data_IF_203287124558
#
_entry.id   IF_203287124558
#
_cell.length_a   1.000
_cell.length_b   1.000
_cell.length_c   1.000
_cell.angle_alpha   90.00
_cell.angle_beta   90.00
_cell.angle_gamma   90.00
#
_symmetry.space_group_name_H-M   'P 1'
#
loop_
_entity.id
_entity.type
_entity.pdbx_description
1 polymer ?
#
# COMPACT_ATOMS: atom_id res chain seq x y z
N UNK A 1 10.88 -9.28 -9.68
CA UNK A 1 10.22 -8.63 -11.53
C UNK A 1 10.04 -7.20 -10.98
N UNK A 2 9.66 -6.14 -9.52
CA UNK A 2 9.96 -4.76 -9.71
C UNK A 2 11.21 -4.27 -9.27
N UNK A 3 12.26 -5.20 -8.41
CA UNK A 3 13.36 -4.73 -8.08
C UNK A 3 13.98 -4.39 -9.27
N UNK A 4 14.03 -5.24 -10.50
CA UNK A 4 15.05 -4.97 -11.35
C UNK A 4 14.58 -3.92 -12.38
N UNK A 5 13.39 -3.86 -12.60
CA UNK A 5 12.30 -3.03 -13.34
C UNK A 5 12.65 -1.37 -12.23
N UNK A 6 12.77 -1.65 -11.46
CA UNK A 6 13.48 -0.14 -10.83
C UNK A 6 14.72 0.00 -10.96
N UNK A 7 15.22 -1.02 -10.46
CA UNK A 7 16.81 -0.64 -11.34
C UNK A 7 17.06 -0.65 -12.54
N UNK A 8 16.96 -1.02 -13.17
CA UNK A 8 16.68 -0.53 -14.77
C UNK A 8 16.04 0.94 -14.78
N UNK A 9 15.32 1.53 -14.40
CA UNK A 9 15.05 2.75 -14.64
C UNK A 9 15.61 3.87 -13.94
N UNK A 10 16.63 3.01 -13.10
CA UNK A 10 17.70 4.64 -12.24
C UNK A 10 18.73 4.37 -13.46
N UNK A 11 18.60 3.50 -13.95
CA UNK A 11 19.98 3.00 -15.20
C UNK A 11 19.92 4.04 -16.05
N UNK A 12 18.32 3.66 -16.46
CA UNK A 12 17.44 4.58 -17.68
C UNK A 12 18.47 6.20 -17.37
N UNK A 13 17.99 6.31 -16.31
CA UNK A 13 17.99 7.92 -15.82
C UNK A 13 19.34 8.41 -15.47
N UNK A 14 19.97 7.63 -15.05
CA UNK A 14 21.47 7.81 -14.70
C UNK A 14 21.47 7.80 -16.44
N UNK A 15 21.44 7.36 -17.57
CA UNK A 15 22.24 7.74 -18.92
C UNK A 15 21.68 8.99 -19.29
N UNK A 16 20.66 9.14 -18.99
CA UNK A 16 19.60 10.66 -19.78
C UNK A 16 20.41 11.53 -18.80
N UNK A 17 20.97 11.78 -17.52
CA UNK A 17 21.74 12.76 -16.90
C UNK A 17 22.99 12.98 -17.88
N UNK A 18 23.73 11.56 -17.62
CA UNK A 18 24.75 11.56 -18.36
C UNK A 18 24.74 12.34 -19.87
N UNK A 19 23.54 12.51 -20.41
CA UNK A 19 23.97 12.53 -22.57
C UNK A 19 23.24 14.45 -22.16
N UNK A 20 21.97 14.51 -21.31
CA UNK A 20 21.85 15.95 -20.97
C UNK A 20 22.92 17.01 -20.25
N UNK A 21 24.20 16.25 -19.88
CA UNK A 21 25.42 16.93 -19.00
C UNK A 21 26.17 16.32 -20.49
N UNK A 22 26.27 15.96 -21.12
CA UNK A 22 27.45 16.19 -21.98
C UNK A 22 27.02 16.98 -23.34
N UNK A 23 25.67 17.00 -23.92
CA UNK A 23 24.93 18.43 -24.63
C UNK A 23 25.27 19.30 -23.94
N UNK A 24 25.28 19.93 -22.67
CA UNK A 24 25.48 21.15 -22.10
C UNK A 24 26.84 21.41 -22.08
N UNK A 25 27.88 20.27 -21.83
CA UNK A 25 29.12 20.82 -21.63
C UNK A 25 29.75 20.84 -23.52
N UNK A 26 29.41 20.21 -24.63
CA UNK A 26 29.99 20.38 -25.54
C UNK A 26 29.03 21.10 -26.38
N UNK A 27 27.79 20.99 -26.48
CA UNK A 27 26.88 21.88 -27.45
C UNK A 27 26.75 22.91 -26.74
N UNK A 28 26.60 23.46 -25.68
CA UNK A 28 26.72 24.87 -25.24
C UNK A 28 28.24 25.49 -24.29
N UNK A 29 29.02 24.73 -24.33
CA UNK A 29 30.56 24.94 -24.08
C UNK A 29 30.29 25.61 -23.01
N UNK A 30 29.48 24.92 -21.65
CA UNK A 30 29.69 25.16 -20.31
C UNK A 30 30.57 24.13 -19.67
N UNK A 31 31.54 24.27 -18.16
CA UNK A 31 31.75 23.86 -17.78
C UNK A 31 31.30 22.27 -16.76
N UNK A 32 31.82 21.52 -16.53
CA UNK A 32 31.34 19.87 -16.36
C UNK A 32 29.96 20.22 -14.54
N UNK A 33 30.90 20.94 -14.21
CA UNK A 33 29.83 21.55 -12.88
C UNK A 33 28.79 21.67 -13.32
N UNK A 34 28.70 22.90 -13.68
CA UNK A 34 27.38 23.35 -14.29
C UNK A 34 26.64 22.75 -14.89
N UNK A 35 27.47 21.97 -16.00
CA UNK A 35 26.47 20.97 -16.94
C UNK A 35 25.76 19.52 -16.03
N UNK A 36 26.44 19.20 -14.80
CA UNK A 36 25.96 18.01 -14.34
C UNK A 36 24.86 18.88 -13.38
N UNK A 37 25.42 19.82 -12.78
CA UNK A 37 24.12 20.96 -12.07
C UNK A 37 22.55 21.04 -12.73
N UNK A 38 22.98 21.21 -14.02
CA UNK A 38 21.47 21.62 -14.93
C UNK A 38 20.96 20.27 -15.43
N UNK A 39 21.85 18.89 -15.74
CA UNK A 39 21.07 17.85 -15.87
C UNK A 39 20.44 17.57 -14.74
N UNK A 40 21.34 17.42 -13.43
CA UNK A 40 20.31 17.09 -12.37
C UNK A 40 19.03 17.73 -12.31
N UNK A 41 18.92 19.03 -12.72
CA UNK A 41 18.25 19.62 -12.37
C UNK A 41 16.81 19.55 -12.67
N UNK A 42 17.10 19.12 -14.35
CA UNK A 42 15.99 18.61 -15.41
C UNK A 42 15.67 17.12 -15.08
N UNK A 43 16.92 16.04 -14.13
CA UNK A 43 15.71 15.24 -13.58
C UNK A 43 14.99 15.54 -12.44
N UNK A 44 15.38 16.05 -11.51
CA UNK A 44 14.41 16.43 -10.33
C UNK A 44 13.62 17.11 -10.69
N UNK A 45 13.03 18.35 -12.38
CA UNK A 45 12.17 18.72 -12.48
C UNK A 45 11.26 17.93 -13.18
N UNK A 46 11.57 16.84 -13.92
CA UNK A 46 11.12 15.51 -14.59
C UNK A 46 10.23 14.91 -12.74
N UNK A 47 11.03 14.64 -12.22
CA UNK A 47 10.00 13.94 -11.27
C UNK A 47 9.00 14.73 -10.56
N UNK A 48 9.55 15.90 -10.19
CA UNK A 48 8.62 16.88 -9.93
C UNK A 48 7.48 16.74 -10.92
N UNK A 49 7.33 16.69 -12.00
CA UNK A 49 6.39 17.09 -12.72
C UNK A 49 5.09 15.92 -12.56
N UNK A 50 5.86 14.57 -12.58
CA UNK A 50 5.37 13.22 -12.50
C UNK A 50 4.51 13.50 -11.07
N UNK A 51 4.98 14.02 -10.28
CA UNK A 51 4.58 14.26 -8.57
C UNK A 51 3.18 15.20 -8.85
N UNK A 52 3.23 16.63 -9.43
CA UNK A 52 2.76 17.27 -9.68
C UNK A 52 1.08 16.93 -10.52
N UNK A 53 1.85 16.08 -11.53
CA UNK A 53 0.47 15.43 -12.51
C UNK A 53 -0.22 14.78 -11.88
N UNK A 54 0.42 13.56 -10.85
CA UNK A 54 -0.30 12.74 -10.09
C UNK A 54 -1.53 13.58 -9.22
N UNK A 55 -1.21 15.02 -8.21
CA UNK A 55 -1.68 15.82 -7.65
C UNK A 55 -2.92 16.42 -8.48
N UNK A 56 -2.68 16.82 -9.72
CA UNK A 56 -3.28 17.19 -11.16
C UNK A 56 -4.74 16.45 -11.24
N UNK A 57 -3.97 15.21 -11.49
CA UNK A 57 -5.28 13.65 -11.78
C UNK A 57 -6.32 13.63 -10.45
N UNK A 58 -5.72 13.38 -9.49
CA UNK A 58 -6.30 13.06 -8.20
C UNK A 58 -7.36 14.85 -8.26
N UNK A 59 -7.04 15.67 -8.21
CA UNK A 59 -7.82 16.70 -8.08
C UNK A 59 -8.98 16.61 -8.93
N UNK A 60 -8.85 16.15 -10.07
CA UNK A 60 -10.34 16.17 -10.79
C UNK A 60 -11.12 14.78 -10.35
N UNK A 61 -10.97 14.05 -9.63
CA UNK A 61 -11.64 12.79 -9.03
C UNK A 61 -11.81 13.41 -7.75
N UNK A 62 -11.50 14.18 -6.97
CA UNK A 62 -11.24 14.70 -5.49
C UNK A 62 -12.60 14.79 -4.82
N UNK A 63 -13.18 13.94 -3.62
CA UNK A 63 -14.30 13.92 -3.18
C UNK A 63 -13.61 15.35 -2.33
N UNK A 64 -15.08 16.07 -1.60
CA UNK A 64 -15.43 16.94 -0.57
C UNK A 64 -14.65 16.61 0.32
N UNK A 65 -13.81 17.45 1.03
CA UNK A 65 -12.73 17.52 2.18
C UNK A 65 -13.44 18.13 3.38
N UNK A 66 -13.62 17.72 4.50
CA UNK A 66 -14.44 18.63 5.25
C UNK A 66 -13.35 19.08 6.39
N UNK A 67 -14.24 20.47 6.79
CA UNK A 67 -13.16 21.85 6.92
C UNK A 67 -12.08 21.21 7.92
N UNK A 68 -12.21 20.95 9.04
CA UNK A 68 -11.37 19.93 10.10
C UNK A 68 -10.05 19.26 9.52
N UNK A 69 -9.65 18.57 7.85
CA UNK A 69 -9.05 18.44 7.26
C UNK A 69 -8.18 19.28 5.99
N UNK A 70 -8.94 20.48 6.12
CA UNK A 70 -8.87 21.23 4.99
C UNK A 70 -7.16 21.47 5.25
N UNK A 71 -6.22 22.13 4.32
CA UNK A 71 -4.99 22.09 4.29
C UNK A 71 -4.90 23.83 3.90
N UNK A 72 -4.26 25.11 4.89
CA UNK A 72 -3.57 25.97 4.07
C UNK A 72 -2.74 25.77 3.43
N UNK A 73 -2.13 27.02 2.27
CA UNK A 73 -0.77 26.56 1.64
C UNK A 73 0.15 26.38 1.54
N UNK A 74 0.40 26.47 2.94
CA UNK A 74 1.92 26.28 3.81
C UNK A 74 1.83 25.03 4.53
N UNK A 75 0.53 24.16 4.74
CA UNK A 75 0.66 22.87 4.78
C UNK A 75 -0.08 22.40 3.38
N UNK A 76 -0.31 22.44 2.68
CA UNK A 76 -0.37 21.16 1.56
C UNK A 76 1.52 21.76 0.42
N UNK A 77 1.95 22.74 0.51
CA UNK A 77 3.46 22.84 0.47
C UNK A 77 4.12 21.68 0.67
N UNK A 78 3.90 21.87 2.21
CA UNK A 78 4.82 20.94 3.42
C UNK A 78 4.21 19.14 3.33
N UNK A 79 2.97 19.01 2.96
CA UNK A 79 2.52 17.77 2.43
C UNK A 79 3.24 17.53 1.19
N UNK A 80 3.31 18.14 0.08
CA UNK A 80 3.50 17.97 -1.05
C UNK A 80 5.29 17.78 -1.53
N UNK A 81 6.29 18.83 -0.46
CA UNK A 81 7.19 17.87 -0.51
C UNK A 81 7.19 16.82 -0.09
N UNK A 82 6.74 16.52 1.13
CA UNK A 82 7.01 14.93 2.11
C UNK A 82 6.62 14.14 1.43
N UNK A 83 5.28 14.18 0.31
CA UNK A 83 5.17 13.20 -0.60
C UNK A 83 6.01 13.01 -1.84
N UNK A 84 6.41 13.95 -2.23
CA UNK A 84 7.81 14.15 -3.55
C UNK A 84 8.86 13.34 -2.72
N UNK A 85 9.17 13.87 -1.25
CA UNK A 85 10.96 13.36 -0.43
C UNK A 85 10.26 11.63 -0.82
N UNK A 86 8.92 10.60 -0.07
CA UNK A 86 8.65 9.82 -0.04
C UNK A 86 8.96 8.76 -1.25
N UNK A 87 8.18 9.56 -2.41
CA UNK A 87 8.19 8.73 -3.82
C UNK A 87 9.72 8.60 -4.12
N UNK A 88 10.29 9.82 -4.04
CA UNK A 88 11.50 9.23 -4.09
C UNK A 88 12.61 8.53 -3.81
N UNK A 89 12.12 8.75 -2.26
CA UNK A 89 12.93 7.46 -1.59
C UNK A 89 12.19 6.25 -1.99
N UNK A 90 11.14 5.89 -1.95
CA UNK A 90 10.81 4.96 -2.23
C UNK A 90 11.14 4.00 -3.72
N UNK A 91 11.16 5.24 -4.57
CA UNK A 91 11.38 4.72 -6.20
C UNK A 91 13.09 4.60 -6.42
N UNK A 92 13.44 5.00 -5.64
CA UNK A 92 15.21 5.42 -5.67
C UNK A 92 15.68 4.74 -5.01
N UNK A 93 16.10 4.20 -3.66
CA UNK A 93 16.70 4.04 -2.66
C UNK A 93 16.08 2.07 -2.42
N UNK A 94 14.30 2.40 -1.66
CA UNK A 94 13.75 1.46 -0.66
C UNK A 94 13.54 0.02 -2.14
N UNK A 95 12.71 0.43 -3.18
CA UNK A 95 12.20 -0.85 -3.39
C UNK A 95 13.61 -1.23 -4.50
N UNK A 96 14.52 -0.62 -5.35
CA UNK A 96 15.62 -1.63 -5.51
C UNK A 96 16.61 -1.84 -4.94
N UNK A 97 16.78 -1.72 -3.52
CA UNK A 97 17.50 -1.94 -2.83
C UNK A 97 17.17 -2.71 -1.74
N UNK A 98 16.50 -2.43 -0.82
CA UNK A 98 15.87 -2.61 -0.12
C UNK A 98 14.61 -3.95 0.04
N UNK A 99 14.25 -5.01 -0.37
CA UNK A 99 13.84 -6.03 -0.34
C UNK A 99 13.80 -6.95 0.23
N UNK A 100 13.09 -7.55 1.12
CA UNK A 100 12.77 -8.34 2.56
C UNK A 100 12.11 -9.47 2.28
N UNK A 101 10.96 -9.55 0.60
CA UNK A 101 10.32 -10.15 0.76
C UNK A 101 10.66 -11.72 1.26
N UNK A 102 9.62 -12.96 1.99
CA UNK A 102 9.80 -14.11 2.50
C UNK A 102 11.09 -14.19 3.32
N UNK A 103 11.23 -13.35 4.41
CA UNK A 103 12.08 -13.38 5.16
C UNK A 103 11.91 -14.80 6.07
N UNK A 104 12.69 -15.36 7.17
CA UNK A 104 12.58 -16.37 7.81
C UNK A 104 11.48 -15.60 9.09
N UNK A 105 10.69 -15.94 9.75
CA UNK A 105 10.03 -15.97 11.02
C UNK A 105 10.30 -16.84 12.30
N UNK A 106 11.00 -16.53 13.20
CA UNK A 106 10.75 -16.67 14.81
C UNK A 106 8.98 -17.12 15.31
N UNK A 107 9.02 -18.31 16.50
CA UNK A 107 8.26 -18.43 16.83
C UNK A 107 7.80 -17.11 17.86
N UNK A 108 6.44 -16.63 17.94
CA UNK A 108 5.75 -15.73 18.45
C UNK A 108 4.86 -16.14 19.28
N UNK A 109 4.71 -15.19 20.80
CA UNK A 109 3.83 -15.82 21.77
C UNK A 109 2.77 -14.55 20.96
N UNK A 110 2.80 -13.62 20.05
CA UNK A 110 1.70 -12.39 19.21
C UNK A 110 1.84 -13.18 18.37
N UNK A 111 0.34 -12.46 17.48
CA UNK A 111 -0.02 -12.73 16.23
C UNK A 111 1.06 -11.80 15.80
N UNK A 112 1.19 -12.43 14.49
CA UNK A 112 2.38 -11.91 13.75
C UNK A 112 1.73 -10.92 12.72
N UNK A 113 2.33 -9.97 11.57
CA UNK A 113 1.80 -9.51 10.95
C UNK A 113 2.33 -9.90 9.39
N UNK A 114 1.46 -9.80 8.55
CA UNK A 114 1.50 -9.96 7.10
C UNK A 114 1.36 -8.52 6.57
N UNK A 115 2.71 -7.93 5.80
CA UNK A 115 2.95 -6.84 5.25
C UNK A 115 2.11 -6.88 3.63
N UNK A 116 1.71 -6.65 2.87
CA UNK A 116 0.75 -6.31 1.56
C UNK A 116 1.11 -4.71 1.01
N UNK A 117 2.27 -5.19 -0.16
CA UNK A 117 2.31 -3.41 -0.90
C UNK A 117 1.78 -3.41 -1.48
N UNK A 118 1.56 -2.05 -2.38
CA UNK A 118 0.39 -1.68 -3.41
C UNK A 118 0.83 -2.28 -4.87
N UNK A 119 0.12 -1.40 -5.92
CA UNK A 119 -0.07 -1.67 -7.51
C UNK A 119 1.88 -1.43 -7.74
N UNK A 120 2.78 -1.70 -8.40
CA UNK A 120 3.95 -1.14 -9.13
C UNK A 120 4.87 -1.23 -7.98
N UNK A 121 4.25 -1.75 -6.44
CA UNK A 121 5.68 -1.89 -5.63
C UNK A 121 6.19 -3.26 -5.09
N UNK A 122 7.52 -3.62 -4.37
CA UNK A 122 7.70 -4.30 -3.66
C UNK A 122 8.02 -4.33 -2.12
N UNK A 123 7.99 -5.27 -1.57
CA UNK A 123 8.28 -5.36 -0.12
C UNK A 123 9.14 -4.16 0.40
N UNK A 124 9.88 -4.09 -0.31
CA UNK A 124 11.12 -2.79 0.08
C UNK A 124 10.12 -1.63 0.38
N UNK A 125 9.04 -1.18 -0.16
CA UNK A 125 8.45 -0.09 0.29
C UNK A 125 7.86 -0.11 1.55
N UNK A 126 7.96 -1.06 2.52
CA UNK A 126 7.71 -1.26 4.20
C UNK A 126 8.97 -0.95 4.77
N UNK A 127 10.25 -0.90 4.01
CA UNK A 127 11.48 -0.29 5.10
C UNK A 127 10.98 0.23 6.05
N UNK A 128 10.73 1.30 5.57
CA UNK A 128 11.01 2.72 7.37
C UNK A 128 9.72 2.23 8.38
N UNK A 129 8.90 1.07 8.14
CA UNK A 129 7.93 0.43 8.66
C UNK A 129 8.61 -0.46 10.03
N UNK A 130 9.88 -1.01 9.54
CA UNK A 130 10.54 -1.94 9.61
C UNK A 130 10.96 -2.13 11.18
N UNK A 131 11.77 -0.75 11.33
CA UNK A 131 12.33 -0.07 12.68
C UNK A 131 11.03 -0.10 13.74
N UNK A 132 10.19 0.22 13.84
CA UNK A 132 9.15 0.67 14.22
C UNK A 132 8.28 -0.85 14.74
N UNK A 133 8.43 -1.66 14.18
CA UNK A 133 7.98 -3.18 14.12
C UNK A 133 8.86 -3.81 14.90
N UNK A 134 10.40 -4.02 14.68
CA UNK A 134 11.34 -4.35 15.22
C UNK A 134 11.28 -4.10 16.67
N UNK A 135 11.36 -2.23 16.95
CA UNK A 135 11.30 -1.94 18.19
C UNK A 135 9.78 -2.41 19.03
N UNK A 136 8.85 -2.35 18.47
CA UNK A 136 7.78 -2.81 19.16
C UNK A 136 7.54 -4.74 19.31
N UNK A 137 8.92 -5.52 19.16
CA UNK A 137 9.00 -6.88 19.09
C UNK A 137 7.96 -7.75 18.33
N UNK A 138 7.54 -7.30 17.12
CA UNK A 138 6.41 -7.67 15.93
C UNK A 138 7.16 -8.48 15.54
N UNK A 139 6.83 -9.91 15.22
CA UNK A 139 7.15 -10.68 14.44
C UNK A 139 6.28 -10.54 13.02
N UNK A 140 7.27 -10.49 11.86
CA UNK A 140 6.10 -10.01 10.67
C UNK A 140 7.13 -10.19 9.46
N UNK A 141 6.36 -10.35 7.98
CA UNK A 141 6.82 -11.14 6.53
C UNK A 141 6.09 -10.16 6.02
N UNK A 142 6.78 -9.13 4.97
CA UNK A 142 6.48 -8.53 3.60
C UNK A 142 6.02 -9.97 2.09
N UNK A 143 5.20 -9.66 1.57
CA UNK A 143 5.30 -10.31 0.22
C UNK A 143 5.60 -9.39 -0.64
N UNK A 144 5.61 -9.78 -1.62
CA UNK A 144 6.16 -9.07 -3.24
C UNK A 144 4.62 -9.86 -4.28
N UNK A 145 4.03 -8.63 -4.54
CA UNK A 145 2.37 -9.37 -5.44
C UNK A 145 3.26 -9.24 -6.89
N UNK A 146 3.42 -10.28 -7.29
CA UNK A 146 3.65 -10.74 -8.57
C UNK A 146 3.06 -11.57 -9.64
N UNK A 147 2.72 -11.80 -10.88
CA UNK A 147 2.96 -10.39 -11.81
C UNK A 147 2.25 -9.24 -11.56
N UNK A 148 3.23 -7.95 -11.74
CA UNK A 148 2.72 -6.80 -11.22
C UNK A 148 1.27 -6.46 -11.80
N UNK A 149 1.28 -6.49 -12.97
CA UNK A 149 -0.11 -6.66 -13.59
C UNK A 149 -1.00 -7.26 -14.03
N UNK A 150 -1.49 -8.25 -13.06
CA UNK A 150 -1.84 -9.38 -12.85
C UNK A 150 -3.61 -9.10 -12.70
N UNK A 151 -4.46 -10.21 -12.64
CA UNK A 151 -5.70 -9.61 -12.12
C UNK A 151 -5.23 -9.75 -10.24
N UNK A 152 -5.77 -8.96 -9.74
CA UNK A 152 -6.21 -8.84 -8.06
C UNK A 152 -6.55 -10.36 -7.42
N UNK A 153 -7.43 -10.63 -8.56
CA UNK A 153 -7.80 -12.10 -7.81
C UNK A 153 -6.80 -13.01 -7.46
N UNK A 154 -5.54 -13.20 -8.59
CA UNK A 154 -4.78 -14.34 -8.53
C UNK A 154 -3.75 -13.53 -7.90
N UNK A 155 -3.82 -12.51 -6.61
CA UNK A 155 -2.92 -12.60 -5.51
C UNK A 155 -3.73 -13.35 -4.26
N UNK A 156 -5.09 -13.34 -4.34
CA UNK A 156 -5.63 -14.61 -3.37
C UNK A 156 -4.73 -15.63 -2.90
N UNK A 157 -4.34 -16.58 -3.90
CA UNK A 157 -3.42 -18.07 -3.19
C UNK A 157 -2.24 -17.02 -2.93
N UNK A 158 -1.46 -15.94 -3.75
CA UNK A 158 -0.07 -15.90 -2.68
C UNK A 158 -0.56 -15.09 -1.57
N UNK A 159 -1.66 -14.81 -0.98
CA UNK A 159 -1.18 -14.17 0.11
C UNK A 159 -1.54 -15.29 1.17
N UNK A 160 -2.88 -16.16 0.36
CA UNK A 160 -3.37 -17.62 1.28
C UNK A 160 -1.75 -18.05 1.44
N UNK A 161 -1.25 -18.77 0.80
CA UNK A 161 0.37 -19.30 0.75
C UNK A 161 0.99 -18.61 1.81
N UNK A 162 1.19 -17.52 2.10
CA UNK A 162 2.20 -16.46 2.84
C UNK A 162 1.82 -16.29 4.24
N UNK A 163 -0.11 -16.21 4.32
CA UNK A 163 -0.85 -16.51 6.01
C UNK A 163 -0.56 -17.49 6.10
N UNK A 164 -0.62 -19.08 5.73
CA UNK A 164 -0.60 -20.22 6.03
C UNK A 164 0.96 -20.20 6.62
N UNK A 165 2.19 -20.25 6.22
CA UNK A 165 3.34 -20.18 6.09
C UNK A 165 3.60 -19.73 7.08
N UNK A 166 3.25 -18.07 7.77
CA UNK A 166 3.39 -17.23 8.87
C UNK A 166 2.96 -17.75 10.03
N UNK A 167 1.55 -18.80 10.08
CA UNK A 167 1.22 -18.87 11.26
C UNK A 167 1.85 -20.34 11.17
N UNK A 168 2.13 -20.82 10.58
CA UNK A 168 3.22 -22.66 10.90
C UNK A 168 4.76 -21.91 11.23
N UNK A 169 5.11 -20.88 10.78
CA UNK A 169 6.72 -20.60 11.00
C UNK A 169 6.24 -19.66 12.69
N UNK A 170 5.08 -19.22 12.87
CA UNK A 170 5.44 -18.15 13.87
C UNK A 170 4.34 -19.02 15.05
N UNK A 171 3.56 -20.35 14.96
CA UNK A 171 2.99 -20.78 15.92
C UNK A 171 1.86 -20.73 16.03
N UNK A 172 1.30 -19.24 15.59
CA UNK A 172 0.17 -19.06 15.69
C UNK A 172 -0.96 -19.52 14.98
N UNK A 173 -2.34 -19.59 15.61
CA UNK A 173 -3.15 -19.58 13.99
C UNK A 173 -4.01 -18.35 13.58
N UNK A 174 -3.44 -17.25 13.55
CA UNK A 174 -3.97 -16.07 12.81
C UNK A 174 -2.68 -15.04 12.34
N UNK A 175 -3.11 -14.19 11.64
CA UNK A 175 -2.39 -12.75 11.28
C UNK A 175 -2.88 -11.92 11.77
N UNK A 176 -2.49 -11.00 11.83
CA UNK A 176 -2.68 -9.84 11.48
C UNK A 176 -2.33 -8.95 10.30
N UNK A 177 -3.25 -8.60 9.11
CA UNK A 177 -2.75 -8.08 7.67
C UNK A 177 -2.43 -6.99 8.35
N UNK A 178 -1.55 -6.06 7.14
CA UNK A 178 -1.06 -4.60 7.48
C UNK A 178 -0.82 -4.59 5.52
N UNK A 179 -1.79 -3.64 5.18
CA UNK A 179 -1.84 -3.72 3.58
C UNK A 179 -1.52 -1.92 2.78
N UNK A 180 -1.30 -1.77 1.91
CA UNK A 180 -0.95 -0.38 1.73
C UNK A 180 -1.86 -0.63 0.04
N UNK A 181 -2.51 0.54 0.12
CA UNK A 181 -3.06 0.48 -1.84
C UNK A 181 -3.77 -0.73 -2.32
N UNK A 182 -3.55 -0.89 -3.75
CA UNK A 182 -4.25 -1.94 -4.17
C UNK A 182 -3.54 -3.79 -2.75
N UNK A 183 -2.81 -3.61 -2.50
CA UNK A 183 -2.46 -4.48 -1.17
C UNK A 183 -3.66 -4.88 -0.72
N UNK A 184 -4.59 -3.80 -0.05
CA UNK A 184 -5.88 -3.89 1.05
C UNK A 184 -7.29 -4.63 -0.31
N UNK A 185 -7.21 -4.75 -1.57
CA UNK A 185 -7.75 -5.33 -2.15
C UNK A 185 -7.32 -6.37 -2.49
N UNK A 186 -6.09 -7.28 -3.07
CA UNK A 186 -5.33 -8.31 -2.59
C UNK A 186 -5.88 -9.20 -1.50
N UNK A 187 -5.61 -8.66 0.05
CA UNK A 187 -5.90 -9.12 1.60
C UNK A 187 -7.90 -9.43 0.98
N UNK A 188 -8.73 -8.35 0.69
CA UNK A 188 -10.25 -8.59 0.85
C UNK A 188 -10.43 -10.10 -0.24
N UNK A 189 -10.19 -10.13 -1.79
CA UNK A 189 -10.11 -11.16 -2.51
C UNK A 189 -9.13 -12.07 -2.05
N UNK A 190 -8.36 -12.29 -1.13
CA UNK A 190 -7.65 -13.12 -0.39
C UNK A 190 -8.88 -14.02 0.86
N UNK A 191 -9.94 -13.29 1.05
CA UNK A 191 -10.96 -13.35 2.52
C UNK A 191 -11.98 -13.78 1.74
N UNK A 192 -12.71 -13.60 0.33
CA UNK A 192 -13.32 -13.64 -0.63
C UNK A 192 -13.12 -15.20 -0.62
N UNK A 193 -11.88 -15.62 -0.99
CA UNK A 193 -11.39 -17.24 -1.69
C UNK A 193 -11.23 -18.19 -0.53
N UNK A 194 -10.92 -17.79 0.56
CA UNK A 194 -10.30 -18.53 1.83
C UNK A 194 -10.80 -18.35 2.72
N UNK A 195 -11.94 -17.82 3.04
CA UNK A 195 -12.42 -16.84 4.62
C UNK A 195 -11.91 -16.04 5.59
N UNK A 196 -12.14 -15.94 6.83
CA UNK A 196 -11.55 -15.23 7.49
C UNK A 196 -10.58 -15.64 8.63
N UNK A 197 -10.99 -16.77 8.98
CA UNK A 197 -10.71 -18.33 10.27
C UNK A 197 -9.32 -17.79 10.32
N UNK A 198 -8.38 -17.33 9.67
CA UNK A 198 -7.01 -17.45 9.81
C UNK A 198 -6.33 -15.81 9.77
N UNK A 199 -7.40 -14.94 9.81
CA UNK A 199 -7.21 -13.37 9.91
C UNK A 199 -7.94 -12.89 11.47
N UNK A 200 -7.10 -12.22 12.33
CA UNK A 200 -7.49 -11.53 13.46
C UNK A 200 -7.92 -10.30 13.10
N UNK A 201 -7.19 -9.62 11.95
CA UNK A 201 -7.39 -7.94 11.66
C UNK A 201 -6.67 -7.48 10.47
N UNK A 202 -7.41 -7.16 9.55
CA UNK A 202 -6.72 -6.23 8.53
C UNK A 202 -6.63 -4.45 8.55
N UNK A 203 -5.43 -4.01 8.43
CA UNK A 203 -5.25 -2.64 8.39
C UNK A 203 -4.79 -2.16 7.71
N UNK A 204 -5.58 -1.33 6.50
CA UNK A 204 -5.58 -0.89 5.18
C UNK A 204 -4.78 0.53 5.64
N UNK A 205 -3.89 0.69 4.61
CA UNK A 205 -3.23 2.39 4.09
C UNK A 205 -3.95 2.74 2.87
N UNK A 206 -4.60 3.91 2.50
CA UNK A 206 -5.00 4.68 1.35
C UNK A 206 -4.88 3.37 0.39
N UNK A 207 -5.71 1.90 0.57
CA UNK A 207 -6.41 1.28 -0.07
C UNK A 207 -7.71 1.77 -0.68
N UNK A 208 -7.48 1.70 -2.27
CA UNK A 208 -9.10 2.10 -2.94
C UNK A 208 -10.23 0.95 -3.01
N UNK A 209 -11.47 1.06 -1.98
CA UNK A 209 -11.64 0.01 -1.78
C UNK A 209 -13.10 0.34 -2.38
N UNK A 210 -13.44 1.15 -3.39
CA UNK A 210 -14.54 1.54 -4.07
C UNK A 210 -13.49 2.17 -5.30
N UNK A 211 -12.24 1.90 -5.26
CA UNK A 211 -11.54 2.39 -6.46
C UNK A 211 -10.68 3.73 -6.86
N UNK A 212 -10.21 3.90 -8.09
CA UNK A 212 -9.53 5.50 -7.85
C UNK A 212 -9.25 5.96 -9.72
N UNK A 213 -9.87 7.28 -10.00
CA UNK A 213 -10.05 7.88 -10.78
C UNK A 213 -8.21 7.78 -11.62
N UNK A 214 -7.67 7.47 -11.11
CA UNK A 214 -6.02 7.39 -11.19
C UNK A 214 -5.53 6.32 -12.27
N UNK A 215 -6.48 5.10 -11.68
CA UNK A 215 -6.25 4.01 -12.48
C UNK A 215 -7.20 3.79 -13.41
N UNK A 216 -6.97 4.69 -13.85
CA UNK A 216 -7.98 4.80 -15.65
C UNK A 216 -6.28 5.62 -16.62
N UNK A 217 -5.54 5.33 -15.79
CA UNK A 217 -4.46 6.10 -17.03
C UNK A 217 -2.92 4.55 -16.53
N UNK A 218 -3.93 4.05 -15.44
CA UNK A 218 -2.48 2.82 -15.42
C UNK A 218 -2.47 1.90 -16.34
N UNK A 219 -2.04 0.21 -16.49
CA UNK A 219 -1.62 -0.64 -17.22
C UNK A 219 -1.96 -1.70 -16.22
N UNK A 220 -2.39 -2.35 -17.06
CA UNK A 220 -2.55 -4.02 -16.07
C UNK A 220 -4.30 -4.41 -16.15
N UNK A 221 -4.55 -5.82 -16.29
CA UNK A 221 -5.73 -6.05 -15.59
C UNK A 221 -6.31 -5.62 -13.81
N UNK A 222 -5.54 -5.41 -13.00
CA UNK A 222 -5.17 -4.60 -11.73
C UNK A 222 -6.11 -3.14 -11.73
N UNK A 223 -5.52 -2.36 -12.48
CA UNK A 223 -5.69 -1.10 -12.99
C UNK A 223 -7.24 -0.94 -13.16
N UNK A 224 -7.41 -2.14 -14.46
CA UNK A 224 -9.24 -2.13 -14.78
C UNK A 224 -10.11 -2.43 -13.83
N UNK A 225 -9.60 -3.39 -12.50
CA UNK A 225 -10.47 -3.61 -11.96
C UNK A 225 -10.43 -2.43 -10.64
N UNK A 226 -9.41 -1.23 -10.42
CA UNK A 226 -9.46 -0.82 -9.36
C UNK A 226 -9.73 0.79 -10.03
N UNK A 227 -10.69 0.57 -11.51
CA UNK A 227 -11.30 1.61 -11.81
C UNK A 227 -12.09 2.61 -11.22
N UNK A 228 -12.27 4.07 -11.15
CA UNK A 228 -13.36 4.35 -11.25
C UNK A 228 -13.88 5.24 -12.17
N UNK A 229 -15.21 5.11 -13.13
CA UNK A 229 -15.68 5.89 -13.85
C UNK A 229 -16.35 6.74 -13.61
N UNK A 230 -16.25 7.84 -14.14
CA UNK A 230 -16.64 8.95 -14.06
C UNK A 230 -16.46 10.20 -13.51
N UNK A 231 -17.14 11.17 -12.72
CA UNK A 231 -16.32 12.22 -12.31
C UNK A 231 -16.62 11.68 -10.07
N UNK A 232 -15.77 12.78 -9.44
CA UNK A 232 -16.12 12.36 -7.77
C UNK A 232 -17.17 12.39 -7.35
N UNK A 233 -18.72 12.86 -8.15
CA UNK A 233 -19.74 13.05 -7.63
C UNK A 233 -20.52 11.94 -7.61
N UNK A 234 -20.11 11.92 -9.28
CA UNK A 234 -21.70 10.43 -9.98
C UNK A 234 -20.82 9.35 -10.75
N UNK A 235 -19.51 9.33 -10.21
CA UNK A 235 -18.71 8.06 -10.38
C UNK A 235 -19.09 6.83 -10.04
N UNK A 236 -18.87 5.70 -10.65
CA UNK A 236 -18.75 4.73 -9.70
C UNK A 236 -17.18 3.70 -9.64
N UNK A 237 -17.54 2.50 -9.33
CA UNK A 237 -16.85 1.28 -8.74
C UNK A 237 -16.61 0.40 -10.09
N UNK A 238 -15.90 0.27 -10.75
CA UNK A 238 -15.60 -1.27 -11.01
C UNK A 238 -16.87 -1.99 -11.12
N UNK A 239 -17.08 -3.07 -12.33
CA UNK A 239 -17.95 -4.19 -11.61
C UNK A 239 -17.67 -5.03 -11.12
N UNK A 240 -16.04 -5.69 -10.81
CA UNK A 240 -15.17 -6.16 -10.04
C UNK A 240 -15.24 -5.45 -8.50
N UNK A 241 -15.08 -4.26 -8.30
CA UNK A 241 -15.41 -3.87 -7.03
C UNK A 241 -16.41 -3.47 -6.24
N UNK A 242 -17.39 -3.64 -7.24
CA UNK A 242 -19.51 -3.71 -6.82
C UNK A 242 -19.11 -5.20 -6.59
N UNK A 243 -19.36 -6.19 -7.10
CA UNK A 243 -19.01 -7.81 -6.52
C UNK A 243 -17.90 -8.20 -5.54
N UNK A 244 -17.08 -7.49 -5.41
CA UNK A 244 -16.23 -7.71 -4.03
C UNK A 244 -16.98 -6.94 -3.20
N UNK A 245 -17.51 -5.93 -2.83
CA UNK A 245 -18.50 -5.27 -2.18
C UNK A 245 -19.53 -6.19 -1.64
N UNK A 246 -20.43 -6.71 -2.63
CA UNK A 246 -21.46 -7.24 -2.23
C UNK A 246 -21.02 -8.65 -1.79
N UNK A 247 -20.01 -9.68 -1.96
CA UNK A 247 -19.80 -10.70 -1.18
C UNK A 247 -19.46 -10.90 -0.17
N UNK A 248 -18.98 -9.42 0.72
CA UNK A 248 -18.69 -9.75 2.27
C UNK A 248 -19.54 -9.25 2.99
N UNK A 249 -19.51 -10.03 4.23
CA UNK A 249 -20.21 -10.11 5.53
C UNK A 249 -19.92 -9.15 6.32
N UNK A 250 -20.66 -8.67 7.30
CA UNK A 250 -20.57 -7.73 7.90
C UNK A 250 -19.39 -8.22 9.24
N UNK A 251 -19.26 -9.46 9.53
CA UNK A 251 -18.17 -10.33 10.57
C UNK A 251 -17.05 -9.74 9.73
N UNK A 252 -16.65 -10.17 8.58
CA UNK A 252 -15.61 -9.63 7.10
C UNK A 252 -14.85 -8.38 7.35
N UNK A 253 -16.07 -7.86 7.46
CA UNK A 253 -15.75 -5.85 7.61
C UNK A 253 -15.66 -5.49 8.74
N UNK A 254 -15.66 -6.05 9.81
CA UNK A 254 -15.36 -5.93 11.34
C UNK A 254 -14.05 -6.04 11.67
N UNK A 255 -13.50 -6.94 10.77
CA UNK A 255 -11.67 -6.76 10.83
C UNK A 255 -11.14 -6.05 10.40
N UNK A 256 -11.51 -5.24 9.04
CA UNK A 256 -10.81 -4.10 8.75
C UNK A 256 -10.68 -3.11 9.86
N UNK A 257 -9.58 -1.94 9.85
CA UNK A 257 -9.48 -0.75 10.46
C UNK A 257 -8.77 -0.17 8.67
N UNK A 258 -9.51 0.97 8.23
CA UNK A 258 -9.28 1.56 6.86
C UNK A 258 -8.70 2.92 7.61
N UNK A 259 -7.30 3.44 7.25
CA UNK A 259 -6.37 4.40 7.27
C UNK A 259 -6.31 5.03 6.39
N UNK A 260 -6.99 6.07 6.29
CA UNK A 260 -6.96 7.01 4.97
C UNK A 260 -6.65 8.61 5.19
N UNK A 261 -6.03 9.32 3.96
CA UNK A 261 -5.64 10.95 3.44
C UNK A 261 -6.78 11.47 3.18
N UNK A 262 -7.20 12.56 3.71
CA UNK A 262 -8.32 13.21 2.62
C UNK A 262 -7.56 13.97 1.95
N UNK A 263 -6.02 14.04 1.02
CA UNK A 263 -5.59 14.90 0.66
C UNK A 263 -4.38 13.25 -0.39
N UNK A 264 -4.93 12.34 -0.21
CA UNK A 264 -4.07 11.35 -1.16
C UNK A 264 -4.59 11.80 -2.02
N UNK A 265 -3.02 11.74 -2.67
CA UNK A 265 -2.88 11.79 -4.30
C UNK A 265 -3.09 10.66 -5.70
N UNK A 266 -3.18 9.85 -5.21
CA UNK A 266 -3.33 8.23 -5.73
C UNK A 266 -5.07 7.57 -5.75
N UNK A 267 -4.76 8.01 -4.94
CA UNK A 267 -6.96 7.55 -4.84
C UNK A 267 -7.47 8.76 -4.12
N UNK A 268 -8.29 8.50 -5.33
CA UNK A 268 -9.31 9.63 -5.48
C UNK A 268 -10.47 8.95 -6.28
N UNK A 269 -11.60 9.23 -6.05
CA UNK A 269 -12.36 9.92 -4.60
C UNK A 269 -11.25 9.79 -3.13
N UNK A 270 -10.98 10.63 -2.21
CA UNK A 270 -10.41 10.11 -1.20
C UNK A 270 -11.26 9.45 -0.07
N UNK A 271 -12.71 9.69 -0.12
CA UNK A 271 -13.41 8.19 0.65
C UNK A 271 -13.59 6.86 0.31
N UNK A 272 -13.35 7.17 -1.27
CA UNK A 272 -13.34 4.86 -1.89
C UNK A 272 -12.30 4.52 -0.63
N UNK A 273 -11.43 5.03 0.11
CA UNK A 273 -10.93 4.63 1.24
C UNK A 273 -11.47 3.88 2.17
N UNK A 274 -12.44 4.56 2.69
CA UNK A 274 -13.89 3.95 3.61
C UNK A 274 -14.16 3.00 2.93
N UNK A 275 -14.58 2.15 4.24
CA UNK A 275 -14.97 0.65 3.69
C UNK A 275 -16.66 0.72 5.15
N UNK A 276 -17.52 0.79 4.39
CA UNK A 276 -18.64 0.35 5.71
C UNK A 276 -18.74 -0.93 5.98
N UNK A 277 -18.86 -0.43 7.31
CA UNK A 277 -19.06 -2.12 8.06
C UNK A 277 -17.01 -2.07 9.18
N UNK A 278 -16.38 -1.36 8.53
CA UNK A 278 -15.10 -1.33 9.12
C UNK A 278 -15.17 0.01 10.08
N UNK A 279 -13.57 -0.01 10.78
CA UNK A 279 -13.73 1.22 11.42
C UNK A 279 -12.32 2.06 10.62
N UNK A 280 -12.90 3.31 10.19
CA UNK A 280 -12.51 3.90 9.43
C UNK A 280 -11.83 4.99 9.98
N UNK A 281 -10.13 5.67 9.59
CA UNK A 281 -9.34 6.89 10.31
C UNK A 281 -8.49 7.19 9.66
N UNK A 282 -9.15 8.93 9.39
CA UNK A 282 -9.00 9.38 8.83
C UNK A 282 -7.88 10.72 9.01
N UNK A 283 -6.93 10.83 8.27
CA UNK A 283 -5.63 12.05 8.72
C UNK A 283 -5.89 12.69 7.50
N UNK A 284 -4.99 13.98 7.88
CA UNK A 284 -5.29 15.10 7.21
C UNK A 284 -3.35 15.11 6.28
N UNK A 285 -2.80 16.02 5.10
CA UNK A 285 -1.39 16.43 5.43
C UNK A 285 -0.64 15.37 5.59
N UNK A 286 -1.23 14.27 4.83
CA UNK A 286 -0.39 12.96 4.37
C UNK A 286 -0.77 12.31 2.65
N UNK A 287 -0.28 12.32 1.63
CA UNK A 287 0.36 11.67 0.52
C UNK A 287 0.30 10.19 0.41
N UNK A 288 -0.31 10.09 -0.46
CA UNK A 288 -0.46 8.34 -1.04
C UNK A 288 1.11 7.63 -0.23
N UNK A 289 2.34 7.63 -1.16
CA UNK A 289 3.28 7.23 -0.68
C UNK A 289 3.77 7.42 0.61
N UNK A 290 3.55 8.38 1.28
CA UNK A 290 3.81 8.84 2.78
C UNK A 290 2.85 8.04 3.66
N UNK A 291 2.00 7.41 3.53
CA UNK A 291 1.56 6.53 4.67
C UNK A 291 1.92 5.63 5.38
N UNK A 292 2.76 5.02 4.54
CA UNK A 292 3.60 3.85 4.92
C UNK A 292 5.00 4.31 5.62
N UNK A 293 5.18 5.41 5.38
CA UNK A 293 6.67 6.24 5.87
C UNK A 293 6.12 7.22 6.66
N UNK A 294 5.10 7.77 7.29
CA UNK A 294 4.89 9.02 7.79
C UNK A 294 4.87 8.41 9.45
N UNK A 295 5.56 8.87 10.91
CA UNK A 295 5.67 8.22 11.97
C UNK A 295 4.40 8.53 12.71
N UNK A 296 3.55 9.29 12.34
CA UNK A 296 2.22 9.27 12.58
C UNK A 296 1.51 8.15 12.69
N UNK A 297 1.55 7.68 11.10
CA UNK A 297 0.98 6.43 10.82
C UNK A 297 1.46 5.31 11.14
N UNK A 298 2.38 5.01 11.58
CA UNK A 298 3.40 3.87 12.27
C UNK A 298 2.90 4.17 13.66
N UNK A 299 2.66 5.17 14.29
CA UNK A 299 1.95 5.14 15.79
C UNK A 299 0.68 4.18 15.48
N UNK A 300 -0.27 5.09 14.55
CA UNK A 300 -1.47 4.45 14.75
C UNK A 300 -1.25 2.90 14.11
N UNK A 301 -0.89 2.64 13.29
CA UNK A 301 -1.06 1.11 12.55
C UNK A 301 -0.52 -0.20 13.80
N UNK A 302 0.47 0.74 14.93
CA UNK A 302 1.55 -0.13 15.91
C UNK A 302 0.36 0.19 17.17
N UNK A 303 -0.72 0.94 17.03
CA UNK A 303 -1.91 0.95 18.46
C UNK A 303 -3.10 -0.12 17.93
N UNK A 304 -3.26 -0.19 16.56
CA UNK A 304 -4.33 -1.13 15.28
C UNK A 304 -3.49 -2.88 16.04
N UNK A 305 -2.65 -2.74 15.91
CA UNK A 305 -1.71 -4.21 16.02
C UNK A 305 -1.94 -4.74 17.88
N UNK A 306 -1.69 -3.84 18.22
CA UNK A 306 -1.83 -3.64 20.30
C UNK A 306 -2.94 -4.02 20.63
N UNK A 307 -4.11 -3.65 19.85
CA UNK A 307 -5.49 -3.71 19.97
C UNK A 307 -6.42 -5.03 19.67
N UNK A 308 -5.34 -5.39 18.17
CA UNK A 308 -5.82 -6.83 18.07
C UNK A 308 -5.23 -8.26 18.78
N UNK A 309 -4.17 -7.82 19.53
CA UNK A 309 -3.26 -8.81 20.67
C UNK A 309 -4.24 -8.61 21.72
N UNK A 310 -4.78 -8.05 21.86
CA UNK A 310 -6.10 -7.44 23.45
C UNK A 310 -7.59 -8.65 23.13
N UNK A 311 -7.17 -8.99 21.70
CA UNK A 311 -9.34 -9.52 21.62
C UNK A 311 -8.79 -11.11 21.60
N UNK A 312 -9.80 -11.55 22.55
CA UNK A 312 -9.93 -12.92 23.23
C UNK A 312 -10.13 -14.24 21.82
N UNK A 313 -8.94 -15.11 22.34
CA UNK A 313 -8.40 -15.95 21.78
C UNK A 313 -10.49 -16.46 21.06
N UNK A 314 -11.16 -16.67 19.62
CA UNK A 314 -11.73 -17.56 19.94
C UNK A 314 -11.92 -19.11 20.45
N UNK A 315 -12.81 -19.17 21.35
CA UNK A 315 -12.62 -20.86 21.84
C UNK A 315 -12.34 -21.65 20.79
N UNK A 316 -11.32 -22.53 21.23
CA UNK A 316 -10.90 -23.56 19.93
C UNK A 316 -12.38 -24.69 20.03
N UNK A 317 -13.07 -25.05 19.11
CA UNK A 317 -13.76 -25.50 18.86
C UNK A 317 -13.22 -27.12 19.46
N UNK A 318 -13.75 -27.67 20.44
CA UNK A 318 -13.51 -28.80 21.44
C UNK A 318 -14.30 -29.77 20.30
N UNK A 319 -13.05 -30.70 19.58
CA UNK A 319 -13.23 -31.62 18.77
C UNK A 319 -13.75 -32.34 20.16
N UNK A 320 -15.23 -32.59 20.18
CA UNK A 320 -15.74 -34.10 21.10
C UNK A 320 -15.30 -35.12 20.44
N UNK A 321 -14.48 -35.45 20.57
CA UNK A 321 -14.37 -37.48 20.43
C UNK A 321 -16.09 -37.37 20.17
N UNK A 322 -16.93 -38.08 18.93
CA UNK A 322 -18.00 -38.62 19.86
C UNK A 322 -17.32 -40.73 20.09
N UNK A 323 -17.96 -41.05 20.72
CA UNK A 323 -17.68 -42.38 21.42
C UNK A 323 -17.93 -42.71 20.38
N UNK A 324 -17.06 -44.13 20.18
CA UNK A 324 -17.27 -45.18 18.85
C UNK A 324 -18.45 -46.10 19.36
N UNK A 325 -19.31 -45.98 19.65
CA UNK A 325 -20.35 -47.20 20.14
C UNK A 325 -19.98 -48.62 19.01
N UNK A 326 -19.37 -49.52 19.78
CA UNK A 326 -19.59 -50.56 19.40
C UNK A 326 -20.64 -51.56 19.32
N UNK A 327 -21.16 -51.54 18.65
CA UNK A 327 -22.15 -52.70 18.49
C UNK A 327 -22.14 -53.91 17.34
#
# INVERSE_FOLDING_TARGET
MVERLTRQLLAFQLAAVLAVAASVRFGLHYGWHTALGIAFLVLVAVRMGISINNFVLAWQYRSDTPREYRLNAWLFLRMFCMEFLASMWTTSWAMPFKRFANAPVNKSERLPVLLIHGYGCNSGYWHRMRRPFDDAGIVYRAIDLEPVFADIEAYGPLVAQAVEALCRESGQDRVIIVAHSMGGLAARAYLRQCGNQQIARVITLGSPHHGTGIANFGAGMNCRQMHWRGNAKTGAPSIWLRKLDESEDQATRELFVSIYSHQDNIVAPQISSQLAGARNIAFRGIGHVALALHPVIHACVLDEIRAAWALPLPEKASHAEQPITEN
#
